data_IF_419264145829
#
_entry.id   IF_419264145829
#
_cell.length_a   1.000
_cell.length_b   1.000
_cell.length_c   1.000
_cell.angle_alpha   90.00
_cell.angle_beta   90.00
_cell.angle_gamma   90.00
#
_symmetry.space_group_name_H-M   'P 1'
#
loop_
_entity.id
_entity.type
_entity.pdbx_description
1 polymer ?
#
# COMPACT_ATOMS: atom_id res chain seq x y z
N UNK A 1 1.78 8.49 9.63
CA UNK A 1 1.90 7.30 10.20
C UNK A 1 0.53 6.16 10.17
N UNK A 2 -0.34 7.02 9.76
CA UNK A 2 -1.75 6.27 9.72
C UNK A 2 -1.72 5.29 8.49
N UNK A 3 -1.31 6.44 7.50
CA UNK A 3 -1.32 5.57 5.88
C UNK A 3 -1.16 4.28 5.94
N UNK A 4 0.73 4.61 6.12
CA UNK A 4 1.57 3.89 6.32
C UNK A 4 1.45 2.53 7.08
N UNK A 5 0.20 2.62 8.18
CA UNK A 5 0.14 1.35 8.85
C UNK A 5 -1.11 0.55 8.22
N UNK A 6 -1.78 1.33 7.42
CA UNK A 6 -3.11 0.86 6.83
C UNK A 6 -2.54 -0.33 5.55
N UNK A 7 -1.37 0.96 4.63
CA UNK A 7 -1.08 -0.82 3.95
C UNK A 7 -0.60 -1.24 4.17
N UNK A 8 0.35 -1.52 5.31
CA UNK A 8 1.28 -2.56 6.06
C UNK A 8 0.12 -3.53 6.31
N UNK A 9 -0.87 -3.37 6.97
CA UNK A 9 -2.13 -4.37 7.27
C UNK A 9 -3.00 -4.92 6.41
N UNK A 10 -3.17 -3.96 5.12
CA UNK A 10 -3.30 -4.64 3.95
C UNK A 10 -2.31 -5.68 3.26
N UNK A 11 -1.13 -5.38 3.02
CA UNK A 11 -0.18 -6.26 2.36
C UNK A 11 0.36 -7.44 3.15
N UNK A 12 0.24 -7.09 4.24
CA UNK A 12 0.18 -8.83 5.74
C UNK A 12 -0.54 -9.19 5.14
N UNK A 13 -2.01 -8.86 5.17
CA UNK A 13 -2.94 -9.81 4.59
C UNK A 13 -3.09 -10.44 3.44
N UNK A 14 -2.84 -9.98 2.32
CA UNK A 14 -2.93 -10.15 0.86
C UNK A 14 -1.82 -10.73 0.31
N UNK A 15 -0.69 -10.48 0.95
CA UNK A 15 0.87 -10.64 0.65
C UNK A 15 0.98 -10.26 -0.67
N UNK A 16 0.12 -10.31 -1.69
CA UNK A 16 0.57 -9.94 -3.23
C UNK A 16 -1.02 -8.97 -3.44
N UNK A 17 -0.53 -7.83 -4.05
CA UNK A 17 -1.75 -6.86 -4.74
C UNK A 17 -1.19 -5.71 -5.75
N UNK A 18 -2.23 -5.53 -6.98
CA UNK A 18 -1.98 -4.53 -7.84
C UNK A 18 -1.93 -3.18 -7.03
N UNK A 19 -1.08 -2.61 -7.75
CA UNK A 19 -1.15 -0.19 -7.34
C UNK A 19 -2.70 -0.54 -7.34
N UNK A 20 -3.53 -0.71 -8.53
CA UNK A 20 -5.04 -0.04 -8.48
C UNK A 20 -6.18 -0.50 -7.05
N UNK A 21 -5.56 -2.00 -6.92
CA UNK A 21 -6.61 -2.69 -5.64
C UNK A 21 -6.10 -1.88 -4.40
N UNK A 22 -4.74 -1.98 -4.14
CA UNK A 22 -3.79 -1.64 -3.07
C UNK A 22 -4.67 0.08 -2.42
N UNK A 23 -4.62 0.99 -3.99
CA UNK A 23 -4.78 2.41 -3.45
C UNK A 23 -6.08 2.45 -3.33
N UNK A 24 -6.88 1.80 -3.81
CA UNK A 24 -8.86 1.78 -3.86
C UNK A 24 -9.23 1.28 -1.67
N UNK A 25 -8.47 -0.14 -1.52
CA UNK A 25 -8.55 -0.78 -0.67
C UNK A 25 -8.04 0.53 0.75
N UNK A 26 -6.89 0.57 0.42
CA UNK A 26 -6.10 1.86 1.32
C UNK A 26 -7.56 3.00 1.75
N UNK A 27 -8.05 3.85 0.33
CA UNK A 27 -9.17 4.70 0.36
C UNK A 27 -10.59 4.03 1.01
N UNK A 28 -10.49 3.08 0.71
CA UNK A 28 -12.03 2.50 0.92
C UNK A 28 -11.97 2.24 3.01
N UNK A 29 -10.70 1.72 3.06
CA UNK A 29 -10.46 1.73 4.82
C UNK A 29 -10.76 2.81 5.32
N UNK A 30 -9.95 3.98 4.66
CA UNK A 30 -9.42 5.13 5.77
C UNK A 30 -10.88 6.16 5.82
N UNK A 31 -12.17 5.90 4.80
CA UNK A 31 -13.09 6.85 4.71
C UNK A 31 -14.03 7.17 5.87
N UNK A 32 -13.70 6.01 6.81
CA UNK A 32 -14.50 5.95 8.40
C UNK A 32 -13.69 7.10 9.23
N UNK A 33 -12.64 7.35 8.70
CA UNK A 33 -11.91 8.61 9.82
C UNK A 33 -11.85 10.02 8.55
N UNK A 34 -11.32 9.68 7.34
CA UNK A 34 -11.14 10.72 6.50
C UNK A 34 -10.82 10.43 5.20
N UNK A 35 -11.05 11.38 4.26
CA UNK A 35 -10.84 10.67 2.58
C UNK A 35 -9.26 11.29 1.94
N UNK A 36 -8.45 10.36 2.30
CA UNK A 36 -7.08 10.48 1.73
C UNK A 36 -6.45 11.10 -0.11
N UNK A 37 -6.07 11.44 0.00
CA UNK A 37 -5.30 11.88 -1.85
C UNK A 37 -4.61 11.14 -1.88
N UNK A 38 -4.91 10.19 -3.44
CA UNK A 38 -4.03 9.09 -4.40
C UNK A 38 -2.62 10.01 -3.83
N UNK A 39 -2.42 10.81 -4.13
CA UNK A 39 -0.99 11.41 -4.14
C UNK A 39 0.05 10.94 -2.73
N UNK A 40 -1.07 11.10 -1.78
CA UNK A 40 -0.31 10.88 0.10
C UNK A 40 -0.42 9.43 -0.06
N UNK A 41 -0.97 8.55 -0.91
CA UNK A 41 -0.94 7.14 -0.72
C UNK A 41 0.49 6.69 -1.69
N UNK A 42 0.28 7.29 -2.64
CA UNK A 42 1.79 6.69 -3.50
C UNK A 42 3.02 7.13 -2.94
N UNK A 43 3.04 8.24 -2.13
CA UNK A 43 4.15 8.76 -1.36
C UNK A 43 4.53 7.77 -0.26
N UNK A 44 3.11 7.21 0.53
CA UNK A 44 3.38 6.10 1.54
C UNK A 44 3.79 4.88 1.17
N UNK A 45 3.23 4.39 0.05
CA UNK A 45 3.92 2.92 -0.45
C UNK A 45 5.48 3.32 -0.98
N UNK A 46 5.87 4.53 -1.73
CA UNK A 46 7.30 4.80 -1.93
C UNK A 46 8.38 4.52 -0.58
N UNK A 47 7.58 5.63 0.15
CA UNK A 47 8.30 5.19 1.64
C UNK A 47 8.53 4.23 2.37
N UNK A 48 7.32 3.03 2.04
CA UNK A 48 7.35 1.16 2.62
C UNK A 48 8.33 0.49 1.46
N UNK A 49 8.35 0.90 0.48
CA UNK A 49 9.26 0.20 -0.31
C UNK A 49 10.95 0.78 -0.03
N UNK A 50 11.11 1.87 0.33
CA UNK A 50 12.25 1.83 1.30
C UNK A 50 12.41 1.64 2.44
N UNK A 51 11.50 0.76 3.44
CA UNK A 51 11.84 0.88 4.41
C UNK A 51 11.62 -0.40 4.06
N UNK A 52 11.78 -1.33 3.34
CA UNK A 52 11.42 -2.86 3.22
C UNK A 52 10.35 -3.40 3.90
N UNK A 53 8.91 -2.97 3.20
CA UNK A 53 8.27 -3.22 4.16
C UNK A 53 7.17 -3.90 2.87
N UNK A 54 7.47 -3.56 1.86
CA UNK A 54 7.18 -3.91 0.72
C UNK A 54 7.90 -4.08 -0.51
N UNK A 55 7.99 -4.62 -1.34
CA UNK A 55 8.83 -4.67 -2.65
C UNK A 55 7.99 -4.79 -3.71
N UNK A 56 8.44 -4.14 -4.88
CA UNK A 56 7.87 -4.67 -6.69
C UNK A 56 8.01 -5.78 -6.70
N UNK A 57 6.65 -6.65 -7.27
CA UNK A 57 6.93 -7.35 -7.86
C UNK A 57 7.79 -7.58 -8.95
N UNK A 58 8.93 -8.91 -9.29
CA UNK A 58 10.14 -8.99 -10.69
C UNK A 58 9.12 -9.32 -11.90
N UNK A 59 7.74 -9.81 -11.92
CA UNK A 59 6.77 -10.18 -13.10
C UNK A 59 6.21 -8.96 -13.46
N UNK A 60 5.81 -8.21 -12.43
CA UNK A 60 5.29 -7.50 -12.86
C UNK A 60 5.21 -6.11 -11.82
N UNK A 61 5.68 -4.61 -12.34
CA UNK A 61 6.03 -3.93 -11.52
C UNK A 61 4.59 -2.82 -11.06
N UNK A 62 3.66 -2.97 -11.50
CA UNK A 62 2.28 -2.98 -11.47
C UNK A 62 2.03 -3.57 -9.80
N UNK A 63 2.79 -4.37 -9.29
CA UNK A 63 2.35 -5.79 -8.10
C UNK A 63 3.22 -5.12 -7.11
N UNK A 64 2.76 -5.07 -5.98
CA UNK A 64 3.67 -5.29 -4.59
C UNK A 64 3.28 -6.76 -3.81
N UNK A 65 4.30 -6.90 -3.06
CA UNK A 65 4.73 -8.00 -2.41
C UNK A 65 4.60 -7.71 -0.60
N UNK A 66 4.46 -8.60 0.38
CA UNK A 66 4.95 -8.03 1.06
C UNK A 66 5.96 -8.87 2.24
N UNK A 67 7.28 -8.44 2.41
CA UNK A 67 8.46 -8.70 2.82
C UNK A 67 8.73 -8.71 4.44
N UNK A 68 8.13 -8.26 5.18
CA UNK A 68 8.42 -8.07 6.76
C UNK A 68 7.59 -9.01 7.28
#
# INVERSE_FOLDING_TARGET
>A
MYLQAAIVRIMKTRKLARHTDLVQEVISQSKGRFAPQVPMIKKCIELLLDKQYIERSNSNHDEYKYVA
#
